data_IF_793967743949
#
_entry.id   IF_793967743949
#
_cell.length_a   1.000
_cell.length_b   1.000
_cell.length_c   1.000
_cell.angle_alpha   90.00
_cell.angle_beta   90.00
_cell.angle_gamma   90.00
#
_symmetry.space_group_name_H-M   'P 1'
#
loop_
_entity.id
_entity.type
_entity.pdbx_description
1 polymer ?
#
# COMPACT_ATOMS: atom_id res chain seq x y z
N UNK A 1 3.54 -14.16 11.85
CA UNK A 1 2.31 -13.03 12.78
C UNK A 1 1.34 -12.69 11.89
N UNK A 2 0.10 -13.21 12.92
CA UNK A 2 -1.15 -13.05 12.28
C UNK A 2 -1.38 -11.10 12.63
N UNK A 3 -1.79 -10.27 11.95
CA UNK A 3 -1.97 -8.66 12.24
C UNK A 3 -3.74 -8.32 12.44
N UNK A 4 -3.84 -7.23 13.03
CA UNK A 4 -5.50 -7.43 12.96
C UNK A 4 -6.16 -6.97 11.44
N UNK A 5 -6.85 -7.06 10.94
CA UNK A 5 -7.76 -6.45 9.94
C UNK A 5 -7.78 -4.85 10.13
N UNK A 6 -7.48 -3.96 8.98
CA UNK A 6 -7.23 -2.52 8.93
C UNK A 6 -7.57 -2.43 7.02
N UNK A 7 -7.79 -1.12 7.19
CA UNK A 7 -8.57 -0.68 6.02
C UNK A 7 -7.30 0.10 5.21
N UNK A 8 -6.54 1.00 6.41
CA UNK A 8 -5.56 1.81 6.26
C UNK A 8 -4.21 1.93 7.22
N UNK A 9 -3.47 2.62 6.59
CA UNK A 9 -1.96 2.16 7.58
C UNK A 9 -1.99 3.78 8.07
N UNK A 10 -3.16 4.62 7.89
CA UNK A 10 -2.85 5.63 8.15
C UNK A 10 -3.83 5.87 9.65
N UNK A 11 -3.33 5.95 11.06
CA UNK A 11 -4.28 5.65 11.90
C UNK A 11 -5.17 6.16 12.42
N UNK A 12 -6.31 5.46 12.51
CA UNK A 12 -7.28 6.35 13.28
C UNK A 12 -7.89 5.53 14.55
N UNK A 13 -7.52 3.87 14.50
CA UNK A 13 -7.85 2.97 15.60
C UNK A 13 -6.49 2.31 15.93
N UNK A 14 -6.65 1.92 17.16
CA UNK A 14 -5.41 1.05 17.66
C UNK A 14 -4.68 -0.13 16.84
N UNK A 15 -5.88 -0.62 15.90
CA UNK A 15 -5.98 -1.87 15.29
C UNK A 15 -4.35 -1.42 13.85
N UNK A 16 -4.99 -0.26 13.56
CA UNK A 16 -4.14 0.38 12.43
C UNK A 16 -3.08 0.65 13.13
N UNK A 17 -2.34 1.53 14.07
CA UNK A 17 -1.75 1.84 14.55
C UNK A 17 -0.65 0.40 14.97
N UNK A 18 -1.19 -0.27 15.69
CA UNK A 18 -0.61 -1.56 16.00
C UNK A 18 0.03 -2.05 14.99
N UNK A 19 -0.54 -2.44 13.59
CA UNK A 19 -0.26 -3.34 12.05
C UNK A 19 0.72 -2.29 11.56
N UNK A 20 0.53 -0.97 11.56
CA UNK A 20 1.75 -0.21 10.74
C UNK A 20 2.93 -0.20 11.48
N UNK A 21 3.02 -0.08 12.94
CA UNK A 21 4.49 0.13 13.83
C UNK A 21 5.02 -1.28 13.62
N UNK A 22 4.21 -2.72 14.03
CA UNK A 22 4.73 -3.91 13.50
C UNK A 22 5.67 -4.16 12.22
N UNK A 23 4.95 -3.24 11.25
CA UNK A 23 5.75 -3.31 9.74
C UNK A 23 6.72 -2.24 9.24
N UNK A 24 6.69 -1.44 9.93
CA UNK A 24 7.56 -0.14 10.05
C UNK A 24 8.97 -1.03 10.98
N UNK A 25 8.17 -1.47 12.27
CA UNK A 25 10.16 -1.82 13.39
C UNK A 25 10.19 -3.03 12.45
N UNK A 26 9.61 -4.08 12.56
CA UNK A 26 9.85 -5.13 12.52
C UNK A 26 10.29 -5.80 10.86
N UNK A 27 10.06 -5.25 10.23
CA UNK A 27 10.31 -5.39 8.62
C UNK A 27 10.00 -6.73 8.40
N UNK A 28 8.97 -7.70 8.46
CA UNK A 28 8.62 -9.31 7.64
C UNK A 28 9.44 -9.07 6.75
N UNK A 29 9.65 -10.22 6.41
CA UNK A 29 10.55 -10.57 4.87
C UNK A 29 9.75 -11.07 4.35
N UNK A 30 8.48 -10.81 4.51
CA UNK A 30 6.96 -10.76 2.96
C UNK A 30 5.83 -11.06 3.96
N UNK A 31 4.73 -10.27 3.29
CA UNK A 31 3.56 -10.02 4.10
C UNK A 31 2.74 -10.79 2.49
N UNK A 32 1.43 -11.20 3.24
CA UNK A 32 0.41 -11.79 2.55
C UNK A 32 -0.62 -10.92 2.77
N UNK A 33 -0.89 -10.20 1.96
CA UNK A 33 -2.00 -8.89 2.09
C UNK A 33 -3.50 -10.00 1.59
N UNK A 34 -4.38 -9.85 2.25
CA UNK A 34 -5.72 -10.54 1.85
C UNK A 34 -6.56 -9.62 1.58
N UNK A 35 -7.01 -9.75 0.22
CA UNK A 35 -8.15 -8.30 -0.27
C UNK A 35 -9.25 -9.31 -0.39
N UNK A 36 -10.22 -8.83 0.01
CA UNK A 36 -12.04 -9.15 -0.38
C UNK A 36 -11.96 -8.86 -1.65
N UNK A 37 -12.07 -9.87 -2.26
CA UNK A 37 -12.57 -9.46 -4.21
C UNK A 37 -13.84 -9.22 -4.27
N UNK A 38 -15.05 -9.16 -3.59
CA UNK A 38 -16.74 -8.85 -3.60
C UNK A 38 -16.10 -7.36 -3.30
N UNK A 39 -15.46 -6.52 -2.79
CA UNK A 39 -14.97 -4.94 -2.15
C UNK A 39 -13.54 -4.61 -2.89
N UNK A 40 -13.23 -4.98 -4.04
CA UNK A 40 -12.03 -4.78 -3.91
C UNK A 40 -11.24 -3.69 -3.97
N UNK A 41 -12.10 -2.44 -4.58
CA UNK A 41 -11.94 -1.12 -4.86
C UNK A 41 -11.55 -0.71 -3.57
N UNK A 42 -12.35 -0.91 -2.19
CA UNK A 42 -11.95 -0.99 -1.16
C UNK A 42 -10.72 -0.93 0.12
N UNK A 43 -10.44 -2.20 -1.16
CA UNK A 43 -8.94 -2.84 -0.13
C UNK A 43 -7.60 -3.01 -0.68
N UNK A 44 -8.20 -2.07 -2.00
CA UNK A 44 -6.92 -1.68 -2.92
C UNK A 44 -5.96 -0.67 -2.05
N UNK A 45 -6.63 0.45 -1.53
CA UNK A 45 -6.22 1.58 -0.92
C UNK A 45 -5.19 1.36 0.28
N UNK A 46 -5.48 -0.13 1.23
CA UNK A 46 -4.19 -0.47 2.15
C UNK A 46 -2.88 -0.90 1.32
N UNK A 47 -3.50 -1.86 0.07
CA UNK A 47 -2.62 -2.26 -0.78
C UNK A 47 -1.46 -1.36 -1.33
N UNK A 48 -1.96 -0.45 -1.82
CA UNK A 48 -1.00 1.05 -2.51
C UNK A 48 -0.22 1.23 -1.53
N UNK A 49 -0.58 1.55 0.29
CA UNK A 49 0.09 1.84 0.85
C UNK A 49 1.30 0.86 1.36
N UNK A 50 0.91 -0.40 1.56
CA UNK A 50 1.33 -1.80 1.60
C UNK A 50 2.78 -1.68 0.96
N UNK A 51 2.39 -1.48 -0.01
CA UNK A 51 3.78 -1.42 -1.41
C UNK A 51 4.39 -0.64 -1.00
N UNK A 52 4.46 0.71 -0.20
CA UNK A 52 5.20 1.97 -0.13
C UNK A 52 6.00 1.72 0.75
N UNK A 53 5.70 0.66 1.33
CA UNK A 53 6.79 -0.24 3.08
C UNK A 53 7.69 -0.44 2.35
N UNK A 54 8.17 -1.10 0.80
CA UNK A 54 8.82 -1.58 0.77
C UNK A 54 9.28 -3.03 1.14
N UNK A 55 7.90 -3.34 1.46
CA UNK A 55 8.49 -4.80 1.97
C UNK A 55 7.51 -6.11 0.83
N UNK A 56 8.20 -7.32 0.66
CA UNK A 56 7.87 -7.97 -0.59
C UNK A 56 6.40 -8.35 -0.28
N UNK A 57 5.34 -8.25 -1.24
CA UNK A 57 3.61 -8.68 -0.95
C UNK A 57 3.42 -9.81 -2.05
N UNK A 58 2.62 -10.18 -1.64
CA UNK A 58 1.65 -11.55 -2.16
C UNK A 58 0.41 -10.89 -1.76
N UNK A 59 -0.55 -10.82 -2.84
CA UNK A 59 -1.47 -10.12 -2.61
C UNK A 59 -2.31 -11.37 -3.01
N UNK A 60 -3.47 -12.22 -2.05
CA UNK A 60 -4.28 -12.88 -1.55
C UNK A 60 -5.73 -12.56 -1.72
N UNK A 61 -6.55 -12.66 -3.11
CA UNK A 61 -7.53 -12.10 -3.80
C UNK A 61 -8.66 -13.45 -3.29
N UNK A 62 -9.25 -12.92 -1.72
CA UNK A 62 -10.23 -13.73 -0.96
C UNK A 62 -12.05 -13.79 -1.72
N UNK A 63 -12.59 -14.77 -1.28
CA UNK A 63 -13.69 -14.82 -1.62
C UNK A 63 -14.20 -15.50 -3.25
N UNK A 64 -12.99 -15.65 -4.30
CA UNK A 64 -13.35 -16.14 -5.43
C UNK A 64 -14.62 -17.13 -5.85
N UNK A 65 -15.19 -17.71 -4.69
CA UNK A 65 -16.15 -18.31 -4.86
C UNK A 65 -17.71 -17.82 -4.92
N UNK A 66 -17.77 -16.71 -4.23
CA UNK A 66 -18.53 -15.65 -4.14
C UNK A 66 -18.78 -14.81 -5.68
N UNK A 67 -17.15 -14.13 -5.90
CA UNK A 67 -17.33 -13.42 -7.07
C UNK A 67 -17.77 -14.34 -8.55
N UNK A 68 -17.19 -15.78 -8.42
CA UNK A 68 -17.88 -16.62 -9.65
C UNK A 68 -19.58 -16.79 -9.46
N UNK A 69 -20.04 -17.21 -8.21
CA UNK A 69 -21.24 -16.97 -8.22
C UNK A 69 -22.26 -15.88 -8.68
N UNK A 70 -21.75 -14.66 -8.59
CA UNK A 70 -22.03 -13.33 -9.32
C UNK A 70 -21.53 -12.97 -10.87
N UNK A 71 -21.02 -13.85 -11.36
CA UNK A 71 -19.94 -13.36 -12.22
C UNK A 71 -18.97 -12.42 -12.61
N UNK A 72 -18.75 -12.13 -11.42
CA UNK A 72 -17.47 -10.81 -11.38
C UNK A 72 -16.00 -11.64 -11.80
N UNK A 73 -15.10 -11.51 -12.52
CA UNK A 73 -14.07 -11.97 -12.84
C UNK A 73 -12.98 -10.71 -13.02
N UNK A 74 -11.77 -10.53 -12.19
CA UNK A 74 -10.61 -10.36 -11.92
C UNK A 74 -9.40 -11.05 -12.92
N UNK A 75 -8.95 -10.16 -13.52
CA UNK A 75 -7.68 -10.36 -14.12
C UNK A 75 -6.76 -10.30 -12.93
N UNK A 76 -6.60 -11.30 -12.35
CA UNK A 76 -5.18 -11.09 -11.41
C UNK A 76 -3.80 -10.84 -11.55
N UNK A 77 -3.42 -11.44 -12.74
CA UNK A 77 -2.36 -11.51 -13.48
C UNK A 77 -1.88 -9.86 -13.87
N UNK A 78 -2.90 -9.02 -14.25
CA UNK A 78 -2.70 -7.48 -14.70
C UNK A 78 -3.17 -7.13 -13.55
N UNK A 79 -3.58 -7.16 -12.84
CA UNK A 79 -3.91 -6.69 -11.02
C UNK A 79 -2.55 -6.94 -10.68
N UNK A 80 -2.29 -7.23 -10.43
CA UNK A 80 -1.03 -7.77 -9.43
C UNK A 80 0.08 -7.04 -10.46
N UNK A 81 0.35 -7.16 -11.98
CA UNK A 81 1.32 -6.13 -12.79
C UNK A 81 0.98 -4.99 -12.42
N UNK A 82 -0.90 -4.40 -12.69
CA UNK A 82 -0.30 -3.07 -12.12
C UNK A 82 0.09 -2.19 -10.69
N UNK A 83 -0.16 -3.46 -9.75
CA UNK A 83 0.13 -3.14 -8.33
C UNK A 83 1.82 -3.12 -8.02
N UNK A 84 2.75 -4.01 -8.91
CA UNK A 84 3.91 -4.52 -9.04
C UNK A 84 4.12 -5.37 -7.87
N UNK A 85 3.04 -6.50 -7.92
CA UNK A 85 3.44 -7.53 -6.43
C UNK A 85 2.83 -8.84 -7.27
N UNK A 86 2.68 -10.07 -7.33
CA UNK A 86 1.95 -11.23 -7.47
C UNK A 86 0.86 -11.35 -6.88
N UNK A 87 -0.41 -11.96 -7.72
CA UNK A 87 -1.98 -11.78 -7.11
C UNK A 87 -2.04 -13.59 -7.30
N UNK A 88 -3.13 -14.02 -6.07
CA UNK A 88 -3.55 -15.28 -6.26
C UNK A 88 -4.69 -15.33 -5.95
N UNK A 89 -5.43 -16.57 -6.01
CA UNK A 89 -6.76 -16.34 -6.03
C UNK A 89 -7.14 -17.43 -4.53
N UNK A 90 -7.77 -16.93 -3.71
CA UNK A 90 -8.08 -17.92 -2.55
C UNK A 90 -9.27 -17.59 -2.03
N UNK A 91 -9.77 -19.40 -1.65
CA UNK A 91 -10.87 -19.28 -0.93
C UNK A 91 -11.19 -19.57 0.56
N UNK A 92 -10.49 -19.01 1.79
CA UNK A 92 -10.68 -18.99 2.85
C UNK A 92 -11.72 -20.05 3.05
N UNK A 93 -12.97 -19.57 3.20
CA UNK A 93 -13.90 -20.56 3.26
C UNK A 93 -14.03 -22.31 2.85
N UNK A 94 -13.03 -22.60 1.45
CA UNK A 94 -13.11 -23.74 1.25
C UNK A 94 -11.87 -24.33 1.30
N UNK A 95 -11.01 -23.43 1.91
CA UNK A 95 -9.00 -23.76 1.98
C UNK A 95 -8.59 -23.60 0.71
N UNK A 96 -9.23 -23.29 -0.40
CA UNK A 96 -8.29 -23.20 -2.10
C UNK A 96 -7.45 -22.45 -2.38
N UNK A 97 -6.20 -22.00 -2.87
CA UNK A 97 -5.61 -21.36 -2.72
C UNK A 97 -4.48 -21.08 -1.70
N UNK A 98 -4.81 -21.00 -0.46
CA UNK A 98 -4.26 -20.88 0.87
C UNK A 98 -2.84 -21.45 0.67
N UNK A 99 -2.38 -22.75 0.58
CA UNK A 99 -1.06 -23.01 0.75
C UNK A 99 -0.29 -22.87 -0.71
N UNK A 100 -0.89 -22.54 -1.90
CA UNK A 100 0.11 -21.16 -3.00
C UNK A 100 0.47 -19.94 -2.71
N UNK A 101 -0.62 -19.37 -1.85
CA UNK A 101 0.05 -17.71 -1.20
C UNK A 101 0.98 -18.24 -0.31
N UNK A 102 1.05 -18.82 0.62
CA UNK A 102 1.84 -19.21 1.50
C UNK A 102 2.87 -19.85 0.80
N UNK A 103 3.17 -20.90 -0.32
CA UNK A 103 4.45 -20.98 -0.49
C UNK A 103 5.02 -20.30 -1.53
N UNK A 104 4.42 -19.15 -2.14
CA UNK A 104 4.43 -17.88 -2.99
C UNK A 104 5.14 -17.18 -1.97
N UNK A 105 5.07 -16.86 -0.92
CA UNK A 105 5.14 -15.71 0.38
C UNK A 105 6.60 -15.92 0.36
N UNK A 106 6.45 -17.82 0.65
CA UNK A 106 8.26 -17.94 1.78
C UNK A 106 8.92 -18.37 0.08
N UNK A 107 8.49 -18.40 -1.00
CA UNK A 107 9.63 -17.95 -2.01
C UNK A 107 10.39 -17.05 -2.39
N UNK A 108 9.17 -15.59 -2.04
CA UNK A 108 9.58 -14.28 -2.39
C UNK A 108 10.44 -13.94 -1.10
N UNK A 109 9.69 -14.16 0.36
CA UNK A 109 10.84 -13.59 1.08
C UNK A 109 12.27 -14.27 1.24
N UNK A 110 12.71 -15.43 0.43
CA UNK A 110 14.13 -16.24 0.56
C UNK A 110 14.68 -15.60 -0.77
N UNK A 111 14.02 -14.98 -2.17
CA UNK A 111 14.61 -14.15 -2.81
C UNK A 111 15.06 -13.04 -2.41
N UNK A 112 14.44 -11.81 -1.77
CA UNK A 112 15.26 -10.96 -1.13
C UNK A 112 14.56 -9.93 -2.17
N UNK A 113 14.10 -10.37 -2.59
CA UNK A 113 13.70 -9.64 -4.39
C UNK A 113 12.29 -8.66 -3.72
N UNK A 114 13.08 -6.77 -3.80
CA UNK A 114 11.97 -5.84 -3.13
C UNK A 114 10.83 -5.75 -4.50
N UNK A 115 9.52 -5.47 -3.94
CA UNK A 115 8.71 -4.96 -4.95
C UNK A 115 9.19 -3.82 -5.69
N UNK A 116 8.13 -3.77 -6.91
CA UNK A 116 8.59 -2.70 -7.29
C UNK A 116 7.41 -1.64 -7.20
N UNK A 117 7.60 -0.47 -6.88
CA UNK A 117 6.53 0.06 -6.67
C UNK A 117 5.81 0.88 -8.21
N UNK A 118 4.67 0.38 -8.51
CA UNK A 118 4.33 0.43 -10.03
C UNK A 118 3.29 1.87 -9.64
N UNK A 119 2.53 2.15 -8.67
CA UNK A 119 1.31 3.06 -8.80
C UNK A 119 2.65 4.55 -9.10
N UNK A 120 1.93 5.55 -9.41
CA UNK A 120 2.54 6.98 -9.73
C UNK A 120 1.24 8.00 -9.85
N UNK A 121 1.11 8.73 -8.90
CA UNK A 121 0.67 9.99 -8.50
C UNK A 121 1.00 11.27 -9.38
N UNK A 122 0.27 12.33 -9.94
CA UNK A 122 0.04 13.59 -10.64
C UNK A 122 2.19 13.84 -10.26
N UNK A 123 2.52 14.41 -11.66
CA UNK A 123 3.95 14.55 -11.66
C UNK A 123 4.32 15.84 -10.46
N UNK A 124 3.51 16.85 -9.98
CA UNK A 124 3.71 17.95 -9.03
C UNK A 124 3.87 16.95 -7.48
N UNK A 125 3.32 15.48 -7.71
CA UNK A 125 2.26 15.87 -5.73
C UNK A 125 4.27 14.43 -5.90
N UNK A 126 4.91 13.80 -6.97
CA UNK A 126 5.53 12.92 -7.04
C UNK A 126 6.83 13.67 -7.13
N UNK A 127 7.05 15.02 -7.70
CA UNK A 127 7.52 15.74 -7.55
C UNK A 127 8.04 16.52 -5.47
N UNK A 128 7.00 16.71 -4.81
CA UNK A 128 6.93 17.26 -3.78
C UNK A 128 7.35 15.75 -2.51
N UNK A 129 7.01 15.03 -3.41
CA UNK A 129 7.40 13.35 -2.30
C UNK A 129 8.86 13.34 -2.88
N UNK A 130 9.64 13.48 -3.57
CA UNK A 130 11.06 13.49 -3.70
C UNK A 130 11.77 14.25 -3.36
N UNK A 131 11.27 15.41 -3.30
CA UNK A 131 11.93 16.62 -2.32
C UNK A 131 11.73 16.30 -1.01
N UNK A 132 10.98 15.59 -0.67
CA UNK A 132 10.66 14.90 0.93
C UNK A 132 11.53 13.55 1.00
N UNK A 133 11.68 13.35 0.65
CA UNK A 133 12.42 11.85 0.37
C UNK A 133 13.96 12.11 0.63
N UNK A 134 14.49 13.08 0.01
CA UNK A 134 15.91 13.55 -0.27
C UNK A 134 15.99 14.31 1.28
N UNK A 135 15.48 14.69 1.92
CA UNK A 135 15.42 15.73 3.65
C UNK A 135 15.50 14.63 4.53
N UNK A 136 14.92 13.06 4.02
CA UNK A 136 14.31 11.75 4.82
C UNK A 136 16.58 11.71 5.49
N UNK A 137 16.29 11.89 6.90
CA UNK A 137 17.82 11.68 7.33
C UNK A 137 18.23 9.51 7.40
N UNK A 138 19.35 9.09 7.81
CA UNK A 138 19.74 7.68 7.34
C UNK A 138 18.95 6.85 8.80
N UNK A 139 18.41 7.43 9.34
CA UNK A 139 17.31 6.53 10.25
C UNK A 139 15.97 5.52 9.46
N UNK A 140 15.87 6.14 8.32
CA UNK A 140 14.90 5.75 7.59
C UNK A 140 15.66 4.88 6.55
N UNK A 141 15.37 3.74 6.11
CA UNK A 141 15.89 2.85 5.01
C UNK A 141 15.45 2.83 4.21
N UNK A 142 15.89 2.97 2.94
CA UNK A 142 15.63 3.87 1.39
C UNK A 142 14.20 3.32 1.04
N UNK A 143 14.42 2.01 1.26
CA UNK A 143 12.66 1.10 0.71
C UNK A 143 11.52 1.94 1.31
N UNK A 144 11.57 2.46 2.11
CA UNK A 144 10.58 2.89 3.49
C UNK A 144 10.59 4.19 3.42
N UNK A 145 11.46 5.54 2.76
CA UNK A 145 11.30 6.62 2.25
C UNK A 145 10.06 6.90 1.58
N UNK A 146 9.87 6.51 0.91
CA UNK A 146 8.28 7.30 0.05
C UNK A 146 7.51 6.91 1.19
N UNK A 147 7.01 5.64 1.56
CA UNK A 147 5.63 5.65 2.71
C UNK A 147 6.32 6.58 3.47
N UNK A 148 7.51 7.22 4.22
CA UNK A 148 7.55 8.46 5.47
C UNK A 148 7.55 9.33 4.64
N UNK A 149 7.86 9.62 3.39
CA UNK A 149 7.74 11.05 3.06
C UNK A 149 6.18 11.90 2.48
N UNK A 150 5.29 10.56 2.10
CA UNK A 150 3.94 10.61 2.14
C UNK A 150 3.19 10.69 3.03
N UNK A 151 3.39 10.49 4.26
CA UNK A 151 2.85 10.16 5.31
C UNK A 151 2.96 11.43 6.10
N UNK A 152 4.64 12.54 5.51
CA UNK A 152 4.50 13.84 6.25
C UNK A 152 3.75 14.62 5.25
N UNK A 153 4.05 14.57 3.79
CA UNK A 153 3.05 15.19 3.39
C UNK A 153 1.19 15.29 3.52
N UNK A 154 1.03 13.81 4.07
CA UNK A 154 -0.55 13.48 4.97
C UNK A 154 -0.58 14.37 5.98
N UNK A 155 0.38 15.15 6.96
CA UNK A 155 0.42 15.85 7.84
C UNK A 155 0.09 14.52 9.17
N UNK A 156 0.34 13.56 8.72
CA UNK A 156 0.70 12.73 9.76
C UNK A 156 1.54 12.45 10.88
N UNK A 157 0.92 12.93 12.24
CA UNK A 157 1.40 13.50 13.20
C UNK A 157 2.29 12.62 13.81
N UNK A 158 1.20 10.90 13.89
CA UNK A 158 2.24 9.62 14.41
C UNK A 158 3.28 9.22 14.08
N UNK A 159 3.51 9.44 12.59
CA UNK A 159 4.37 8.98 11.70
C UNK A 159 6.22 9.42 12.42
N UNK A 160 5.84 10.89 12.77
CA UNK A 160 7.01 11.34 13.49
C UNK A 160 7.71 11.32 14.44
N UNK A 161 6.50 10.47 15.41
CA UNK A 161 6.59 9.53 16.93
C UNK A 161 8.06 8.38 16.64
N UNK A 162 7.76 7.89 14.94
CA UNK A 162 8.80 7.18 14.81
C UNK A 162 10.03 7.52 14.24
N UNK A 163 10.25 8.75 13.58
CA UNK A 163 11.35 9.29 13.18
C UNK A 163 12.10 9.93 14.44
N UNK A 164 13.67 9.80 14.18
CA UNK A 164 14.87 10.40 15.22
C UNK A 164 15.09 12.04 14.41
N UNK A 165 14.94 12.31 13.61
CA UNK A 165 14.59 13.52 12.88
C UNK A 165 13.70 13.63 12.04
N UNK A 166 13.13 14.87 12.33
CA UNK A 166 11.87 15.07 11.46
C UNK A 166 11.93 16.21 10.64
N UNK A 167 11.87 16.20 9.44
CA UNK A 167 12.25 17.40 8.12
C UNK A 167 11.16 18.20 8.53
N UNK A 168 11.50 19.20 8.37
CA UNK A 168 10.12 20.65 7.53
C UNK A 168 10.05 20.57 6.28
N UNK A 169 9.01 20.04 6.28
CA UNK A 169 7.93 19.52 4.52
C UNK A 169 7.05 21.13 4.50
N UNK A 170 7.06 22.19 4.91
CA UNK A 170 5.70 23.41 5.19
C UNK A 170 6.48 23.80 3.83
N UNK A 171 7.15 23.71 3.00
CA UNK A 171 7.12 24.40 1.76
C UNK A 171 6.16 23.66 0.70
N UNK A 172 6.91 21.94 0.60
CA UNK A 172 6.12 20.97 -0.12
C UNK A 172 4.77 21.25 -0.04
N UNK A 173 4.41 21.17 1.33
CA UNK A 173 2.41 21.35 1.80
C UNK A 173 2.11 22.42 1.00
N UNK A 174 2.96 24.00 1.66
CA UNK A 174 2.42 25.20 0.73
C UNK A 174 2.36 24.86 -0.76
N UNK A 175 3.59 24.16 -1.56
CA UNK A 175 3.35 24.31 -2.78
C UNK A 175 2.32 23.39 -3.50
N UNK A 176 2.00 22.03 -3.11
CA UNK A 176 0.97 21.76 -3.18
C UNK A 176 -0.72 21.84 -3.05
N UNK A 177 -0.85 22.53 -1.99
CA UNK A 177 -2.28 22.88 -1.61
C UNK A 177 -2.50 24.21 -2.45
N UNK A 178 -1.04 25.02 -2.66
CA UNK A 178 -1.38 26.51 -3.58
C UNK A 178 -2.13 25.50 -5.32
N UNK A 179 -1.20 24.98 -5.53
CA UNK A 179 -0.76 24.22 -6.59
C UNK A 179 -2.42 23.34 -7.25
N UNK A 180 -3.16 22.68 -6.15
CA UNK A 180 -4.18 21.76 -5.98
C UNK A 180 -5.76 22.80 -5.46
N UNK A 181 -5.21 23.50 -4.86
CA UNK A 181 -6.09 24.52 -4.04
C UNK A 181 -7.65 23.22 -3.30
N UNK A 182 -6.90 22.41 -2.36
CA UNK A 182 -6.84 21.02 -1.35
C UNK A 182 -6.07 21.17 -0.69
N UNK A 183 -6.33 20.55 0.97
CA UNK A 183 -5.11 20.37 1.29
C UNK A 183 -4.60 18.87 1.19
N UNK A 184 -3.16 19.04 1.16
CA UNK A 184 -2.89 18.04 1.31
C UNK A 184 -3.03 16.57 1.44
N UNK A 185 -3.66 15.97 2.74
CA UNK A 185 -3.92 14.71 2.72
C UNK A 185 -5.44 14.39 1.83
N UNK A 186 -5.96 15.39 1.05
CA UNK A 186 -7.21 15.30 0.74
C UNK A 186 -6.40 14.93 -0.70
N UNK A 187 -5.35 15.84 -1.42
CA UNK A 187 -4.91 15.83 -2.77
C UNK A 187 -4.12 14.13 -2.86
N UNK A 188 -3.98 13.36 -1.76
CA UNK A 188 -2.58 12.26 -1.83
C UNK A 188 -3.98 11.43 -1.52
N UNK A 189 -4.62 11.76 -1.05
CA UNK A 189 -6.09 10.64 -1.26
C UNK A 189 -7.18 10.22 -2.58
N UNK A 190 -6.82 11.42 -3.20
CA UNK A 190 -7.53 11.51 -4.37
C UNK A 190 -6.80 10.88 -5.40
N UNK A 191 -5.55 11.40 -5.15
CA UNK A 191 -4.13 10.50 -6.36
C UNK A 191 -4.70 8.82 -5.76
N UNK A 192 -4.85 8.32 -4.35
CA UNK A 192 -4.67 7.00 -4.92
C UNK A 192 -5.54 6.51 -5.08
N UNK A 193 -6.82 7.28 -5.05
CA UNK A 193 -8.38 6.36 -5.66
C UNK A 193 -8.30 6.67 -6.99
N UNK A 194 -7.86 7.89 -7.76
CA UNK A 194 -7.42 8.01 -9.26
C UNK A 194 -6.61 6.95 -9.25
N UNK A 195 -5.62 6.61 -9.07
CA UNK A 195 -4.79 4.97 -9.91
C UNK A 195 -5.63 4.13 -9.30
N UNK A 196 -6.32 3.76 -8.25
CA UNK A 196 -7.07 2.29 -7.92
C UNK A 196 -8.30 2.27 -8.93
N UNK A 197 -8.93 3.56 -9.54
CA UNK A 197 -9.68 3.50 -10.42
C UNK A 197 -9.52 2.83 -11.80
N UNK A 198 -8.47 3.75 -12.07
CA UNK A 198 -7.52 3.48 -13.38
C UNK A 198 -7.33 1.96 -13.45
N UNK A 199 -6.71 1.09 -12.43
CA UNK A 199 -6.28 -0.78 -12.59
C UNK A 199 -7.38 -1.03 -12.57
N UNK A 200 -8.88 -0.68 -11.51
CA UNK A 200 -10.10 -1.54 -11.89
C UNK A 200 -10.71 -1.90 -12.97
N UNK A 201 -10.61 -0.25 -13.51
CA UNK A 201 -11.50 -0.51 -14.88
C UNK A 201 -10.43 -1.40 -15.53
N UNK A 202 -9.68 -1.62 -16.23
CA UNK A 202 -8.92 -2.98 -16.63
C UNK A 202 -9.10 -3.72 -16.04
N UNK A 203 -9.36 -4.35 -15.13
CA UNK A 203 -9.15 -5.67 -14.59
C UNK A 203 -10.07 -6.25 -13.90
N UNK A 204 -11.31 -5.67 -13.77
CA UNK A 204 -12.57 -6.10 -13.29
C UNK A 204 -13.42 -6.12 -14.37
N UNK A 205 -14.38 -7.61 -14.31
CA UNK A 205 -15.77 -7.27 -15.30
C UNK A 205 -16.67 -8.22 -14.86
#
# INVERSE_FOLDING_TARGET
MDLPGIYSLSPYTLEEVVARNYLINERPDAIINIVDGTNIERNLYLSTQIMELGIPVIMAVNMVDIMEKNGDKVDLAKLGKNLGCEAVEISALKGTGIKEAAEKAVKLAESKKLNTIAHKFDDKVETAISAVEDKLGLDIVEEQKRFFAIKLLEKDDKIKVLMKNVPDVSAEIETLEKEFDDDTESIITNERYTYISSIISGCVR
#
